data_IF_271746694489
#
_entry.id   IF_271746694489
#
_cell.length_a   1.000
_cell.length_b   1.000
_cell.length_c   1.000
_cell.angle_alpha   90.00
_cell.angle_beta   90.00
_cell.angle_gamma   90.00
#
_symmetry.space_group_name_H-M   'P 1'
#
loop_
_entity.id
_entity.type
_entity.pdbx_description
1 polymer ?
#
# COMPACT_ATOMS: atom_id res chain seq x y z
N UNK A 1 -13.54 -90.34 18.56
CA UNK A 1 -14.73 -91.39 18.46
C UNK A 1 -15.80 -89.95 18.96
N UNK A 2 -16.71 -89.27 18.31
CA UNK A 2 -17.63 -88.30 18.08
C UNK A 2 -17.16 -86.94 18.15
N UNK A 3 -18.10 -85.96 16.89
CA UNK A 3 -18.70 -85.37 16.66
C UNK A 3 -19.14 -84.58 17.90
N UNK A 4 -20.29 -83.97 17.79
CA UNK A 4 -20.80 -82.93 17.05
C UNK A 4 -21.06 -81.32 18.20
N UNK A 5 -20.97 -80.07 17.57
CA UNK A 5 -22.14 -78.96 16.57
C UNK A 5 -22.15 -78.09 17.45
N UNK A 6 -22.18 -77.17 16.88
CA UNK A 6 -23.57 -76.00 16.87
C UNK A 6 -23.01 -74.51 18.07
N UNK A 7 -23.15 -73.26 17.69
CA UNK A 7 -22.96 -71.88 18.18
C UNK A 7 -24.65 -71.80 18.63
N UNK A 8 -24.96 -69.98 19.34
CA UNK A 8 -25.57 -69.39 18.66
C UNK A 8 -25.24 -68.28 20.21
N UNK A 9 -24.91 -66.86 19.46
CA UNK A 9 -25.15 -65.44 19.91
C UNK A 9 -25.43 -65.16 21.17
N UNK A 10 -25.28 -63.97 21.36
CA UNK A 10 -25.36 -62.55 22.37
C UNK A 10 -24.78 -62.40 23.43
N UNK A 11 -24.91 -61.38 24.07
CA UNK A 11 -24.88 -60.04 23.75
C UNK A 11 -24.53 -59.48 25.33
N UNK A 12 -24.09 -58.24 25.48
CA UNK A 12 -24.30 -57.31 26.43
C UNK A 12 -22.79 -57.47 27.43
N UNK A 13 -22.30 -56.51 27.92
CA UNK A 13 -21.61 -55.25 27.53
C UNK A 13 -20.22 -54.70 27.75
N UNK A 14 -19.97 -54.12 27.09
CA UNK A 14 -18.31 -53.26 27.28
C UNK A 14 -18.48 -52.05 28.44
N UNK A 15 -17.52 -52.07 29.00
CA UNK A 15 -17.73 -50.90 30.06
C UNK A 15 -17.21 -49.88 28.93
N UNK A 16 -18.13 -48.79 29.24
CA UNK A 16 -17.43 -47.56 28.48
C UNK A 16 -16.22 -46.75 28.77
N UNK A 17 -15.42 -46.80 28.21
CA UNK A 17 -14.40 -46.50 28.35
C UNK A 17 -14.46 -45.10 27.47
N UNK A 18 -15.06 -43.72 27.74
CA UNK A 18 -15.09 -42.29 27.11
C UNK A 18 -14.22 -41.75 26.40
N UNK A 19 -13.07 -42.38 25.69
CA UNK A 19 -12.37 -42.22 24.80
C UNK A 19 -12.74 -40.85 24.10
N UNK A 20 -12.68 -39.38 24.77
CA UNK A 20 -12.78 -38.40 24.24
C UNK A 20 -11.85 -38.17 22.95
N UNK A 21 -13.10 -38.16 22.08
CA UNK A 21 -12.60 -37.77 20.62
C UNK A 21 -12.36 -36.36 20.31
N UNK A 22 -11.79 -35.36 19.66
CA UNK A 22 -11.42 -34.23 19.75
C UNK A 22 -11.88 -34.04 18.26
N UNK A 23 -13.50 -33.65 18.25
CA UNK A 23 -14.46 -33.89 17.32
C UNK A 23 -13.81 -32.16 16.49
N UNK A 24 -13.28 -32.25 14.77
CA UNK A 24 -13.42 -30.63 14.47
C UNK A 24 -12.31 -29.83 15.03
N UNK A 25 -11.02 -30.11 14.37
CA UNK A 25 -10.46 -28.88 13.55
C UNK A 25 -10.92 -28.40 12.40
N UNK A 26 -11.80 -27.44 12.91
CA UNK A 26 -11.92 -26.69 11.30
C UNK A 26 -10.53 -25.78 10.83
N UNK A 27 -9.93 -26.57 10.30
CA UNK A 27 -9.13 -26.39 9.25
C UNK A 27 -9.61 -24.84 8.54
N UNK A 28 -9.33 -23.89 8.79
CA UNK A 28 -9.70 -22.63 8.84
C UNK A 28 -9.06 -22.22 7.30
N UNK A 29 -9.34 -22.82 6.27
CA UNK A 29 -8.71 -22.57 4.79
C UNK A 29 -8.51 -20.81 5.15
N UNK A 30 -7.38 -20.69 5.02
CA UNK A 30 -6.90 -18.50 4.94
C UNK A 30 -6.77 -18.71 3.37
N UNK A 31 -8.25 -17.79 3.40
CA UNK A 31 -7.96 -17.79 1.48
C UNK A 31 -7.13 -16.85 1.81
N UNK A 32 -6.01 -17.31 0.97
CA UNK A 32 -5.08 -16.08 1.24
C UNK A 32 -4.04 -15.86 -0.11
N UNK A 33 -5.48 -14.94 -0.61
CA UNK A 33 -4.98 -13.90 -1.92
C UNK A 33 -5.62 -12.31 -1.44
N UNK A 34 -6.56 -12.54 -0.73
CA UNK A 34 -6.46 -10.75 -0.39
C UNK A 34 -5.34 -9.83 -0.14
N UNK A 35 -5.47 -8.81 -1.27
CA UNK A 35 -4.25 -8.04 -0.98
C UNK A 35 -4.41 -7.47 0.20
N UNK A 36 -3.88 -7.29 1.40
CA UNK A 36 -3.99 -6.34 2.69
C UNK A 36 -3.71 -5.27 1.89
N UNK A 37 -4.64 -4.40 2.07
CA UNK A 37 -4.39 -3.26 1.72
C UNK A 37 -3.50 -2.02 2.45
N UNK A 38 -2.48 -1.63 2.58
CA UNK A 38 -1.91 -0.97 3.55
C UNK A 38 -1.91 0.18 3.07
N UNK A 39 -2.15 1.37 3.96
CA UNK A 39 -2.45 3.09 3.34
C UNK A 39 -1.18 3.62 3.52
N UNK A 40 -0.75 4.12 2.90
CA UNK A 40 0.60 4.65 3.20
C UNK A 40 1.03 5.77 3.94
N UNK A 41 2.35 6.31 4.74
CA UNK A 41 2.32 6.33 5.81
C UNK A 41 3.10 8.44 5.64
N UNK A 42 2.35 9.14 5.77
CA UNK A 42 2.46 10.26 5.30
C UNK A 42 3.59 10.96 6.04
N UNK A 43 4.44 11.49 6.00
CA UNK A 43 5.38 12.38 6.32
C UNK A 43 5.50 13.65 6.30
N UNK A 44 6.22 14.08 7.67
CA UNK A 44 6.12 15.39 8.07
C UNK A 44 6.99 16.54 7.16
N UNK A 45 8.28 15.84 6.67
CA UNK A 45 9.75 16.62 6.14
C UNK A 45 9.69 16.04 4.76
N UNK A 46 10.36 15.97 3.91
CA UNK A 46 11.38 15.70 3.29
C UNK A 46 12.63 15.06 3.26
N UNK A 47 13.29 15.38 4.82
CA UNK A 47 14.57 14.98 5.08
C UNK A 47 14.30 13.71 5.72
N UNK A 48 12.55 13.60 6.29
CA UNK A 48 12.34 12.22 6.93
C UNK A 48 11.71 11.39 5.63
N UNK A 49 11.43 11.87 4.40
CA UNK A 49 11.05 11.04 3.73
C UNK A 49 12.31 10.59 2.74
N UNK A 50 13.86 11.49 2.52
CA UNK A 50 14.55 10.74 1.93
C UNK A 50 15.15 9.65 1.97
N UNK A 51 15.23 9.49 3.88
CA UNK A 51 15.69 8.75 4.49
C UNK A 51 14.89 7.17 4.20
N UNK A 52 13.50 7.06 4.21
CA UNK A 52 13.24 6.05 3.37
C UNK A 52 13.05 5.74 1.97
N UNK A 53 13.17 6.98 1.39
CA UNK A 53 13.36 7.13 -0.02
C UNK A 53 14.78 6.05 -0.44
N UNK A 54 15.52 5.71 0.45
CA UNK A 54 17.00 4.97 0.34
C UNK A 54 16.16 3.90 -0.02
N UNK A 55 15.73 3.42 1.03
CA UNK A 55 15.73 2.00 1.29
C UNK A 55 14.18 1.55 0.56
N UNK A 56 13.00 2.48 -0.38
CA UNK A 56 12.18 2.01 -1.24
C UNK A 56 13.01 1.15 -2.37
N UNK A 57 11.91 0.22 -3.03
CA UNK A 57 12.05 -0.52 -4.53
C UNK A 57 11.70 0.54 -5.27
N UNK A 58 10.82 1.77 -5.16
CA UNK A 58 10.66 2.66 -6.53
C UNK A 58 10.30 3.64 -5.79
N UNK A 59 10.74 4.93 -5.97
CA UNK A 59 10.17 6.09 -6.03
C UNK A 59 9.61 6.53 -7.22
N UNK A 60 8.58 6.97 -6.40
CA UNK A 60 7.33 7.81 -7.64
C UNK A 60 7.61 9.06 -7.00
N UNK A 61 7.37 10.62 -8.10
CA UNK A 61 6.98 12.08 -8.09
C UNK A 61 5.81 12.31 -8.88
N UNK A 62 4.81 12.48 -8.45
CA UNK A 62 3.45 13.09 -9.07
C UNK A 62 3.14 14.78 -9.08
N UNK A 63 3.70 15.31 -9.91
CA UNK A 63 3.30 16.47 -9.90
C UNK A 63 1.53 16.63 -10.09
N UNK A 64 1.32 17.73 -9.60
CA UNK A 64 -0.71 18.19 -9.59
C UNK A 64 -0.11 19.97 -9.99
N UNK A 65 -0.78 20.05 -10.92
CA UNK A 65 -0.70 21.68 -11.22
C UNK A 65 -2.25 21.93 -11.25
N UNK A 66 -2.06 23.48 -11.11
CA UNK A 66 -3.57 24.52 -11.03
C UNK A 66 -4.64 24.22 -12.33
N UNK A 67 -5.89 23.77 -12.63
CA UNK A 67 -6.58 23.81 -13.79
C UNK A 67 -6.88 25.39 -13.84
N UNK A 68 -6.31 25.46 -15.22
CA UNK A 68 -6.76 26.99 -15.51
C UNK A 68 -7.19 26.93 -17.13
N UNK A 69 -8.66 28.21 -17.36
CA UNK A 69 -9.34 27.65 -18.25
C UNK A 69 -8.32 28.34 -19.66
N UNK A 70 -7.04 28.71 -19.54
CA UNK A 70 -7.15 29.05 -20.61
C UNK A 70 -5.66 28.34 -20.80
N UNK A 71 -5.33 28.04 -22.17
CA UNK A 71 -4.41 27.63 -22.68
C UNK A 71 -3.22 27.61 -22.74
N UNK A 72 -2.79 29.13 -22.87
CA UNK A 72 -1.77 30.30 -22.90
C UNK A 72 -0.77 30.42 -21.33
N UNK A 73 -1.79 29.75 -19.86
CA UNK A 73 -0.90 29.86 -18.99
C UNK A 73 0.24 28.67 -18.64
N UNK A 74 1.05 29.34 -18.41
CA UNK A 74 2.27 28.38 -17.57
C UNK A 74 1.68 27.65 -16.48
N UNK A 75 1.15 26.55 -16.52
CA UNK A 75 0.99 25.56 -15.73
C UNK A 75 1.65 25.69 -14.31
N UNK A 76 0.65 26.26 -13.21
CA UNK A 76 1.01 26.27 -12.08
C UNK A 76 1.37 25.58 -11.43
N UNK A 77 1.99 24.77 -10.68
CA UNK A 77 2.55 23.67 -10.00
C UNK A 77 1.29 23.78 -8.69
N UNK A 78 0.64 23.12 -8.40
CA UNK A 78 -0.66 22.94 -7.25
C UNK A 78 0.24 22.14 -5.94
N UNK A 79 0.77 21.22 -6.27
CA UNK A 79 1.40 20.30 -5.40
C UNK A 79 2.76 18.92 -6.00
N UNK A 80 3.10 18.52 -5.10
CA UNK A 80 4.37 17.56 -5.49
C UNK A 80 4.09 16.46 -5.10
N UNK A 81 3.46 15.07 -5.11
CA UNK A 81 3.60 14.19 -4.04
C UNK A 81 4.78 13.32 -3.98
N UNK A 82 5.91 13.14 -3.38
CA UNK A 82 6.34 12.18 -3.14
C UNK A 82 6.24 11.18 -2.93
N UNK A 83 6.53 9.84 -3.11
CA UNK A 83 5.88 8.19 -2.60
C UNK A 83 7.33 7.48 -3.24
N UNK A 84 7.22 7.05 -1.80
CA UNK A 84 8.35 5.25 -1.34
C UNK A 84 7.80 4.48 -1.38
N UNK A 85 7.88 3.68 -2.66
CA UNK A 85 7.26 2.12 -2.34
C UNK A 85 7.78 0.92 -2.04
N UNK A 86 7.49 -0.27 -1.03
CA UNK A 86 8.36 -1.09 -1.19
C UNK A 86 9.24 -0.99 -0.33
N UNK A 87 8.85 -0.32 0.54
CA UNK A 87 10.26 0.30 1.66
C UNK A 87 9.85 -1.32 2.94
N UNK A 88 11.07 -1.77 3.54
CA UNK A 88 10.48 -2.96 3.70
C UNK A 88 10.80 -2.84 5.34
N UNK A 89 9.80 -2.95 6.13
CA UNK A 89 10.13 -2.81 7.62
C UNK A 89 9.41 -3.56 8.48
N UNK A 90 10.65 -4.31 9.13
CA UNK A 90 10.19 -5.63 10.01
C UNK A 90 9.65 -6.81 8.96
N UNK A 91 9.66 -6.99 7.90
CA UNK A 91 9.15 -7.88 7.10
C UNK A 91 8.33 -7.26 6.19
N UNK A 92 7.50 -6.27 6.51
CA UNK A 92 6.20 -5.81 5.27
C UNK A 92 6.33 -4.55 4.79
N UNK A 93 6.62 -4.84 3.47
CA UNK A 93 6.54 -3.14 2.59
C UNK A 93 5.52 -2.49 2.91
N UNK A 94 5.90 -1.56 3.21
CA UNK A 94 5.28 0.06 3.36
C UNK A 94 5.15 1.25 1.94
N UNK A 95 5.02 1.52 2.09
CA UNK A 95 4.66 3.11 1.02
C UNK A 95 4.81 4.11 2.15
N UNK A 96 5.45 5.42 2.03
CA UNK A 96 5.90 6.39 2.51
C UNK A 96 5.52 7.48 1.38
N UNK A 97 4.67 8.21 1.94
CA UNK A 97 4.53 9.81 1.06
C UNK A 97 4.92 10.81 1.51
N UNK A 98 5.12 11.92 0.90
CA UNK A 98 5.67 13.31 1.24
C UNK A 98 4.93 14.29 0.30
N UNK A 99 3.95 15.41 0.98
CA UNK A 99 3.62 16.11 -0.13
C UNK A 99 4.37 17.63 0.15
N UNK A 100 4.55 18.09 -1.14
CA UNK A 100 4.46 19.38 -0.94
C UNK A 100 3.63 19.97 -1.53
N UNK A 101 3.09 20.79 -0.90
CA UNK A 101 2.00 22.05 -1.33
C UNK A 101 2.58 23.45 -1.66
N UNK A 102 2.06 23.93 -3.09
CA UNK A 102 2.42 25.32 -3.27
C UNK A 102 2.36 26.32 -1.94
N UNK A 103 1.82 26.07 -1.05
CA UNK A 103 1.88 27.23 -0.26
C UNK A 103 2.79 27.07 0.94
N UNK A 104 4.03 25.79 0.80
CA UNK A 104 5.09 25.86 1.13
C UNK A 104 6.60 26.41 0.35
N UNK A 105 5.99 26.10 -1.18
CA UNK A 105 6.67 26.87 -1.75
C UNK A 105 7.50 28.22 -1.64
N UNK A 106 8.97 28.79 -1.99
CA UNK A 106 9.23 30.01 -1.96
C UNK A 106 8.69 31.10 -1.97
N UNK A 107 9.46 32.20 -2.16
CA UNK A 107 8.59 33.60 -2.37
C UNK A 107 7.70 33.98 -2.99
N UNK A 108 6.52 34.23 -2.37
CA UNK A 108 5.06 34.30 -3.20
C UNK A 108 5.43 36.10 -3.88
N UNK A 109 6.38 37.00 -3.38
CA UNK A 109 6.51 38.24 -3.78
C UNK A 109 6.73 38.51 -5.31
N UNK A 110 7.19 37.43 -5.81
CA UNK A 110 7.40 37.53 -7.39
C UNK A 110 6.53 37.75 -8.32
N UNK A 111 6.51 38.26 -9.41
CA UNK A 111 6.10 38.09 -10.79
C UNK A 111 5.25 36.44 -10.99
N UNK A 112 4.27 36.46 -11.71
CA UNK A 112 3.74 34.89 -12.29
C UNK A 112 4.50 34.23 -12.83
N UNK A 113 5.26 34.50 -13.62
CA UNK A 113 6.70 34.02 -14.11
C UNK A 113 8.02 32.84 -13.46
N UNK A 114 8.09 34.25 -12.79
CA UNK A 114 9.04 34.23 -11.54
C UNK A 114 8.68 33.36 -10.74
N UNK A 115 7.48 33.28 -10.25
CA UNK A 115 7.40 31.94 -9.13
C UNK A 115 7.33 30.82 -9.96
N UNK A 116 6.89 30.72 -11.07
CA UNK A 116 6.45 29.03 -11.85
C UNK A 116 7.99 28.44 -12.25
N UNK A 117 8.89 29.87 -12.66
CA UNK A 117 10.23 29.13 -12.64
C UNK A 117 11.32 28.96 -11.56
N UNK A 118 10.90 29.50 -10.29
CA UNK A 118 11.40 29.22 -8.92
C UNK A 118 11.17 27.94 -8.10
N UNK A 119 9.18 27.94 -8.47
CA UNK A 119 9.16 26.29 -8.08
C UNK A 119 9.89 25.08 -9.05
N UNK A 120 9.68 25.29 -10.36
CA UNK A 120 10.23 24.50 -11.35
C UNK A 120 11.76 24.14 -11.13
N UNK A 121 12.50 25.41 -10.61
CA UNK A 121 13.69 24.82 -10.05
C UNK A 121 13.91 24.23 -9.14
N UNK A 122 13.33 24.37 -7.73
CA UNK A 122 12.92 23.97 -6.38
C UNK A 122 12.54 22.45 -6.39
N UNK A 123 11.84 22.28 -7.88
CA UNK A 123 11.69 20.90 -7.77
C UNK A 123 12.27 20.07 -8.18
N UNK A 124 13.41 20.28 -8.87
CA UNK A 124 13.91 19.58 -10.47
C UNK A 124 15.48 19.36 -9.27
N UNK A 125 15.40 20.56 -8.19
CA UNK A 125 16.78 20.55 -6.91
C UNK A 125 16.31 19.00 -6.22
N UNK A 126 14.95 18.69 -6.17
CA UNK A 126 14.80 17.95 -4.90
C UNK A 126 15.00 16.29 -5.70
N UNK A 127 14.22 16.43 -6.96
CA UNK A 127 14.52 15.32 -7.64
C UNK A 127 15.90 14.84 -8.13
N UNK A 128 17.03 15.91 -8.71
CA UNK A 128 17.76 15.52 -8.78
C UNK A 128 19.19 14.80 -7.72
N UNK A 129 17.98 15.75 -6.12
CA UNK A 129 18.71 14.40 -5.28
C UNK A 129 18.68 13.14 -4.76
N UNK A 130 17.26 13.13 -4.99
CA UNK A 130 16.80 11.68 -5.23
C UNK A 130 17.13 11.12 -5.80
N UNK A 131 17.50 11.10 -7.27
CA UNK A 131 18.02 10.48 -8.52
C UNK A 131 19.62 10.32 -8.13
N UNK A 132 19.97 10.87 -7.19
CA UNK A 132 21.89 10.20 -6.70
C UNK A 132 21.37 9.44 -5.82
N UNK A 133 20.23 9.03 -5.40
CA UNK A 133 20.03 8.04 -3.86
C UNK A 133 19.31 6.63 -4.14
N UNK A 134 18.53 6.69 -5.32
CA UNK A 134 17.57 6.11 -5.24
C UNK A 134 16.78 6.05 -7.17
N UNK A 135 15.80 4.95 -7.31
CA UNK A 135 15.53 5.06 -8.61
C UNK A 135 14.09 6.28 -8.28
N UNK A 136 14.49 6.85 -9.33
CA UNK A 136 13.32 7.42 -9.27
C UNK A 136 12.23 7.85 -10.50
N UNK A 137 10.60 7.80 -10.78
CA UNK A 137 10.05 7.81 -11.87
C UNK A 137 9.57 9.14 -11.14
N UNK A 138 8.20 9.77 -12.85
CA UNK A 138 7.79 10.31 -12.47
C UNK A 138 6.27 9.54 -12.98
N UNK A 139 5.21 9.84 -12.19
CA UNK A 139 4.28 9.27 -12.51
C UNK A 139 2.80 9.20 -11.38
N UNK A 140 2.04 8.55 -11.73
CA UNK A 140 0.81 8.56 -10.59
C UNK A 140 0.73 7.38 -10.12
N UNK A 141 0.45 6.91 -8.64
CA UNK A 141 0.36 5.79 -8.24
C UNK A 141 -1.56 5.50 -7.98
N UNK A 142 -1.88 4.86 -8.18
CA UNK A 142 -3.21 4.48 -7.77
C UNK A 142 -3.24 3.76 -6.43
N UNK A 143 -3.54 4.67 -5.46
CA UNK A 143 -3.84 3.54 -4.16
C UNK A 143 -5.16 3.57 -3.74
N UNK A 144 -6.11 4.02 -4.44
CA UNK A 144 -7.55 3.50 -4.20
C UNK A 144 -7.88 2.94 -4.83
N UNK A 145 -8.89 1.56 -4.94
CA UNK A 145 -10.09 1.36 -5.66
C UNK A 145 -10.43 2.90 -6.00
N UNK A 146 -11.17 3.14 -7.03
CA UNK A 146 -11.55 4.26 -7.29
C UNK A 146 -13.13 4.10 -7.22
N UNK A 147 -13.71 5.04 -6.35
CA UNK A 147 -15.16 5.13 -5.85
C UNK A 147 -16.43 4.67 -6.69
N UNK A 148 -15.69 4.53 -8.10
CA UNK A 148 -16.89 4.11 -9.08
C UNK A 148 -16.62 2.14 -9.09
N UNK A 149 -15.46 2.24 -8.57
CA UNK A 149 -15.62 0.69 -8.24
C UNK A 149 -16.21 -0.23 -6.99
N UNK A 150 -16.20 0.48 -5.89
CA UNK A 150 -16.82 0.20 -4.84
C UNK A 150 -18.23 0.38 -4.56
N UNK A 151 -18.27 1.02 -5.67
CA UNK A 151 -20.51 1.27 -5.87
C UNK A 151 -20.51 0.15 -7.33
N UNK A 152 -19.79 -0.27 -8.05
CA UNK A 152 -20.54 -2.15 -8.76
C UNK A 152 -20.33 -2.86 -8.09
N UNK A 153 -19.77 -2.99 -6.88
CA UNK A 153 -19.81 -4.20 -5.79
C UNK A 153 -21.12 -3.56 -5.18
N UNK A 154 -22.50 -3.72 -5.52
CA UNK A 154 -23.41 -3.67 -4.32
C UNK A 154 -24.68 -5.09 -5.27
N UNK A 155 -24.80 -6.23 -4.56
CA UNK A 155 -25.97 -6.80 -5.25
C UNK A 155 -27.71 -6.27 -5.51
#
# INVERSE_FOLDING_TARGET
MAKTANGSKGSTGNGGVRVWKPEHRVDVEMDSETPVFIPPIHLGSYQEFRRFAKGAALVVYTPEYFHTPFFADKKKLRRVTFSAVGVKIKGVALMFKYVLDYDNLPDKSGTWDEQVADTDRAIKELVARLESECDIVCGAIETEPSLGEELFIRP
#
